data_IF_325072866706
#
_entry.id   IF_325072866706
#
_cell.length_a   1.000
_cell.length_b   1.000
_cell.length_c   1.000
_cell.angle_alpha   90.00
_cell.angle_beta   90.00
_cell.angle_gamma   90.00
#
_symmetry.space_group_name_H-M   'P 1'
#
loop_
_entity.id
_entity.type
_entity.pdbx_description
1 polymer ?
#
# COMPACT_ATOMS: atom_id res chain seq x y z
N UNK A 1 18.06 44.53 -41.69
CA UNK A 1 18.12 43.61 -42.74
C UNK A 1 17.81 42.15 -41.95
N UNK A 2 16.85 41.26 -42.93
CA UNK A 2 16.41 39.80 -41.76
C UNK A 2 17.28 39.17 -41.95
N UNK A 3 17.72 38.58 -40.46
CA UNK A 3 18.75 37.42 -40.58
C UNK A 3 18.42 36.42 -40.88
N UNK A 4 18.47 35.42 -42.16
CA UNK A 4 18.61 34.52 -42.70
C UNK A 4 18.85 33.37 -42.48
N UNK A 5 19.57 33.54 -41.22
CA UNK A 5 20.10 32.10 -40.25
C UNK A 5 18.37 32.22 -39.59
N UNK A 6 18.04 32.87 -38.99
CA UNK A 6 16.44 32.64 -38.17
C UNK A 6 15.61 32.18 -39.24
N UNK A 7 15.39 32.57 -40.01
CA UNK A 7 14.41 31.92 -41.53
C UNK A 7 14.52 30.82 -41.33
N UNK A 8 15.64 30.38 -41.80
CA UNK A 8 16.38 28.83 -41.86
C UNK A 8 15.85 27.91 -40.41
N UNK A 9 16.03 28.49 -38.99
CA UNK A 9 15.84 27.38 -38.05
C UNK A 9 14.58 27.85 -37.75
N UNK A 10 13.47 28.45 -38.02
CA UNK A 10 11.73 28.58 -38.37
C UNK A 10 11.56 27.28 -38.73
N UNK A 11 12.13 27.47 -40.58
CA UNK A 11 11.49 26.31 -40.68
C UNK A 11 11.61 24.80 -40.56
N UNK A 12 13.30 24.76 -40.14
CA UNK A 12 13.69 23.57 -39.58
C UNK A 12 12.44 22.85 -38.38
N UNK A 13 12.52 24.20 -37.43
CA UNK A 13 11.54 23.88 -36.34
C UNK A 13 9.68 23.46 -36.80
N UNK A 14 9.40 24.31 -37.79
CA UNK A 14 8.11 24.11 -38.13
C UNK A 14 7.89 22.81 -38.99
N UNK A 15 9.10 22.38 -39.84
CA UNK A 15 9.28 20.40 -40.23
C UNK A 15 9.11 19.86 -39.05
N UNK A 16 10.07 19.94 -38.01
CA UNK A 16 9.85 18.73 -36.77
C UNK A 16 8.39 19.05 -36.06
N UNK A 17 7.72 20.25 -35.91
CA UNK A 17 6.49 19.60 -35.40
C UNK A 17 5.12 19.71 -36.40
N UNK A 18 5.38 19.46 -37.65
CA UNK A 18 5.01 19.15 -38.42
C UNK A 18 5.02 17.63 -38.54
N UNK A 19 5.62 16.59 -38.10
CA UNK A 19 5.63 15.28 -37.92
C UNK A 19 4.80 14.52 -36.37
N UNK A 20 3.90 14.86 -36.02
CA UNK A 20 3.03 14.38 -35.33
C UNK A 20 1.64 14.34 -35.49
N UNK A 21 1.20 14.39 -36.50
CA UNK A 21 -0.32 14.24 -36.83
C UNK A 21 -0.27 12.98 -38.13
N UNK A 22 0.47 12.02 -38.16
CA UNK A 22 0.39 10.65 -39.31
C UNK A 22 -1.24 10.49 -38.89
N UNK A 23 -2.10 10.83 -40.21
CA UNK A 23 -3.48 10.68 -39.82
C UNK A 23 -3.64 8.72 -39.95
N UNK A 24 -3.78 8.59 -39.04
CA UNK A 24 -3.69 7.05 -38.27
C UNK A 24 -4.74 6.53 -38.88
N UNK A 25 -4.44 5.83 -39.79
CA UNK A 25 -5.41 4.81 -40.82
C UNK A 25 -6.37 4.13 -39.90
N UNK A 26 -8.00 4.40 -40.27
CA UNK A 26 -9.02 3.59 -39.04
C UNK A 26 -8.57 2.27 -38.86
N UNK A 27 -7.73 1.51 -39.57
CA UNK A 27 -7.20 0.33 -39.33
C UNK A 27 -5.47 0.12 -38.08
N UNK A 28 -4.65 1.33 -38.37
CA UNK A 28 -3.57 1.51 -37.85
C UNK A 28 -4.10 1.87 -35.94
N UNK A 29 -5.36 2.47 -35.50
CA UNK A 29 -5.91 2.96 -34.56
C UNK A 29 -5.87 1.74 -34.00
N UNK A 30 -6.79 0.67 -34.13
CA UNK A 30 -6.31 -0.85 -33.47
C UNK A 30 -5.56 -1.69 -33.21
N UNK A 31 -4.03 -1.42 -34.03
CA UNK A 31 -3.43 -2.20 -33.51
C UNK A 31 -2.81 -1.34 -32.42
N UNK A 32 -2.81 0.01 -32.54
CA UNK A 32 -2.03 0.86 -31.45
C UNK A 32 -3.08 0.45 -30.07
N UNK A 33 -4.23 0.76 -30.16
CA UNK A 33 -5.28 0.36 -29.12
C UNK A 33 -5.08 -0.86 -28.59
N UNK A 34 -4.45 -2.18 -28.95
CA UNK A 34 -3.83 -2.98 -28.54
C UNK A 34 -2.59 -2.89 -27.59
N UNK A 35 -1.71 -2.60 -28.71
CA UNK A 35 -0.26 -2.42 -27.40
C UNK A 35 -0.48 -1.44 -26.10
N UNK A 36 -1.14 -0.30 -26.00
CA UNK A 36 -1.21 0.72 -24.94
C UNK A 36 -1.59 -0.10 -23.60
N UNK A 37 -2.67 -0.98 -23.76
CA UNK A 37 -3.11 -1.68 -22.07
C UNK A 37 -1.73 -2.87 -22.14
N UNK A 38 -1.51 -3.32 -22.69
CA UNK A 38 -0.45 -4.59 -22.78
C UNK A 38 0.38 -3.83 -21.93
N UNK A 39 1.44 -2.65 -22.42
CA UNK A 39 2.39 -2.27 -21.73
C UNK A 39 1.88 -1.27 -20.09
N UNK A 40 0.83 -1.05 -20.01
CA UNK A 40 0.31 -0.39 -19.30
C UNK A 40 0.07 -1.38 -17.79
N UNK A 41 -0.22 -2.78 -18.07
CA UNK A 41 -0.39 -3.75 -17.40
C UNK A 41 0.74 -4.32 -16.79
N UNK A 42 1.73 -4.32 -18.14
CA UNK A 42 3.14 -4.65 -17.26
C UNK A 42 4.17 -3.80 -16.56
N UNK A 43 3.72 -2.26 -16.53
CA UNK A 43 4.22 -1.12 -15.94
C UNK A 43 3.76 -1.31 -14.37
N UNK A 44 2.35 -1.66 -14.55
CA UNK A 44 1.11 -1.61 -13.41
C UNK A 44 1.80 -3.18 -12.34
N UNK A 45 1.82 -3.93 -13.17
CA UNK A 45 2.56 -5.15 -12.29
C UNK A 45 3.51 -5.19 -11.96
N UNK A 46 4.65 -4.58 -12.25
CA UNK A 46 5.84 -4.05 -12.32
C UNK A 46 5.78 -3.25 -10.94
N UNK A 47 5.09 -1.92 -10.92
CA UNK A 47 5.04 -1.45 -9.71
C UNK A 47 4.51 -1.98 -8.48
N UNK A 48 3.28 -2.81 -8.68
CA UNK A 48 2.29 -3.82 -7.97
C UNK A 48 3.47 -4.65 -7.04
N UNK A 49 4.11 -5.67 -7.63
CA UNK A 49 5.12 -6.26 -6.96
C UNK A 49 6.09 -5.31 -6.69
N UNK A 50 6.68 -4.55 -6.84
CA UNK A 50 7.53 -3.67 -6.16
C UNK A 50 6.90 -3.04 -4.58
N UNK A 51 5.87 -2.73 -5.13
CA UNK A 51 4.93 -2.42 -3.58
C UNK A 51 4.57 -2.76 -2.90
N UNK A 52 4.18 -4.20 -2.88
CA UNK A 52 3.68 -4.66 -2.73
C UNK A 52 4.84 -5.88 -1.61
N UNK A 53 6.29 -5.78 -1.87
CA UNK A 53 7.30 -6.17 -1.00
C UNK A 53 7.34 -5.23 0.14
N UNK A 54 7.11 -4.01 -0.04
CA UNK A 54 6.80 -2.81 0.97
C UNK A 54 5.77 -3.19 2.08
N UNK A 55 5.10 -4.28 1.99
CA UNK A 55 3.84 -4.60 2.64
C UNK A 55 4.09 -5.74 3.27
N UNK A 56 4.90 -5.80 4.80
CA UNK A 56 4.85 -6.78 6.15
C UNK A 56 5.60 -8.58 5.55
N UNK A 57 6.15 -8.71 4.90
CA UNK A 57 6.52 -10.27 5.50
C UNK A 57 6.10 -10.79 7.07
N UNK A 58 4.93 -10.60 7.24
CA UNK A 58 4.42 -11.04 8.81
C UNK A 58 3.19 -11.94 8.82
N UNK A 59 2.51 -12.68 7.31
CA UNK A 59 1.21 -13.45 7.89
C UNK A 59 1.22 -14.65 7.07
N UNK A 60 2.31 -14.96 6.91
CA UNK A 60 1.90 -16.60 6.21
C UNK A 60 2.66 -18.24 6.73
N UNK A 61 3.30 -17.84 7.99
CA UNK A 61 3.97 -18.80 9.13
C UNK A 61 3.36 -18.48 10.09
N UNK A 62 1.71 -18.33 10.38
CA UNK A 62 1.02 -18.95 11.75
C UNK A 62 -0.54 -19.54 11.92
N UNK A 63 -0.66 -20.03 10.45
CA UNK A 63 -1.55 -20.36 9.97
C UNK A 63 -1.29 -22.08 10.35
N UNK A 64 -0.55 -22.73 9.44
CA UNK A 64 -0.37 -24.22 9.73
C UNK A 64 -0.04 -24.39 11.01
N UNK A 65 0.63 -23.40 12.00
CA UNK A 65 1.18 -24.45 12.88
C UNK A 65 0.10 -24.15 14.04
N UNK A 66 -0.62 -23.33 14.22
CA UNK A 66 -1.88 -23.26 14.87
C UNK A 66 -2.61 -24.21 14.92
N UNK A 67 -3.01 -24.94 14.00
CA UNK A 67 -4.31 -26.35 13.40
C UNK A 67 -2.90 -27.31 14.52
N UNK A 68 -1.56 -27.36 14.13
CA UNK A 68 -1.23 -28.13 15.02
C UNK A 68 -1.38 -28.20 16.53
N UNK A 69 -1.29 -27.49 16.88
CA UNK A 69 -1.01 -27.17 18.35
C UNK A 69 -2.62 -26.39 19.41
N UNK A 70 -3.40 -26.51 18.52
CA UNK A 70 -4.44 -26.04 19.39
C UNK A 70 -4.94 -27.52 19.89
N UNK A 71 -4.63 -28.80 20.01
CA UNK A 71 -4.83 -30.17 20.96
C UNK A 71 -3.99 -30.32 22.17
N UNK A 72 -3.14 -29.56 22.52
CA UNK A 72 -2.39 -29.38 23.90
C UNK A 72 -2.72 -28.38 24.24
N UNK A 73 -3.77 -27.84 24.78
CA UNK A 73 -4.28 -27.03 25.81
C UNK A 73 -4.66 -27.85 27.52
N UNK A 74 -3.24 -28.40 27.63
CA UNK A 74 -2.91 -28.84 29.44
C UNK A 74 -1.79 -28.88 29.26
N UNK A 75 -0.89 -27.91 29.94
CA UNK A 75 0.29 -27.52 30.98
C UNK A 75 0.67 -26.70 30.45
N UNK A 76 1.05 -25.68 31.00
CA UNK A 76 1.28 -25.55 32.90
C UNK A 76 2.25 -24.39 33.68
N UNK A 77 2.16 -23.30 34.14
CA UNK A 77 2.82 -22.27 34.62
C UNK A 77 4.20 -21.93 34.49
N UNK A 78 4.12 -20.92 33.82
CA UNK A 78 5.20 -19.69 34.39
C UNK A 78 5.52 -18.49 33.39
N UNK A 79 5.20 -17.67 34.35
CA UNK A 79 5.68 -16.70 33.47
C UNK A 79 6.88 -16.47 33.29
N UNK A 80 7.62 -16.24 32.33
CA UNK A 80 9.16 -15.64 31.76
C UNK A 80 9.32 -14.55 31.20
N UNK A 81 8.85 -13.89 31.59
CA UNK A 81 9.25 -12.24 31.19
C UNK A 81 10.76 -12.31 31.20
N UNK A 82 11.24 -11.93 30.01
CA UNK A 82 12.44 -11.68 29.59
C UNK A 82 12.87 -10.20 30.01
N UNK A 83 13.80 -10.16 30.56
CA UNK A 83 14.23 -8.74 31.02
C UNK A 83 14.01 -7.72 30.16
N UNK A 84 13.34 -6.76 30.05
CA UNK A 84 13.21 -5.63 29.51
C UNK A 84 13.25 -4.44 30.59
N UNK A 85 14.18 -4.03 30.91
CA UNK A 85 14.88 -2.96 31.48
C UNK A 85 13.92 -1.95 31.98
N UNK A 86 13.21 -2.34 33.28
CA UNK A 86 12.34 -1.44 34.17
C UNK A 86 12.91 -0.38 34.49
N UNK A 87 13.61 0.35 33.98
CA UNK A 87 14.28 1.72 34.70
C UNK A 87 13.70 2.61 33.72
N UNK A 88 13.09 2.45 32.41
CA UNK A 88 12.73 3.42 31.35
C UNK A 88 11.36 3.67 31.08
N UNK A 89 10.62 2.45 32.08
CA UNK A 89 8.94 2.56 31.94
C UNK A 89 8.35 3.12 33.12
N UNK A 90 8.56 4.69 33.26
CA UNK A 90 8.76 5.61 34.18
C UNK A 90 7.42 5.63 33.12
N UNK A 91 5.83 5.21 33.39
CA UNK A 91 4.66 5.73 34.80
C UNK A 91 3.41 6.49 34.54
N UNK A 92 3.47 7.04 32.91
CA UNK A 92 2.10 7.95 32.71
C UNK A 92 1.53 7.30 31.50
N UNK A 93 1.81 6.20 30.95
CA UNK A 93 0.80 5.37 29.17
C UNK A 93 -0.03 4.43 30.12
N UNK A 94 -1.38 5.06 29.94
CA UNK A 94 -2.13 2.95 30.05
C UNK A 94 -1.72 1.80 28.88
N UNK A 95 -1.24 1.16 29.60
CA UNK A 95 -1.09 -0.27 28.53
C UNK A 95 -2.48 -0.69 28.42
N UNK A 96 -2.86 -1.14 27.23
CA UNK A 96 -4.02 -1.60 26.65
C UNK A 96 -3.41 -3.03 26.44
N UNK A 97 -4.57 -4.65 26.87
CA UNK A 97 -4.79 -5.60 26.18
C UNK A 97 -5.17 -5.49 25.20
N UNK A 98 -4.79 -6.36 24.07
CA UNK A 98 -5.00 -6.84 22.82
C UNK A 98 -7.04 -6.96 23.14
N UNK A 99 -7.43 -7.88 23.82
CA UNK A 99 -8.72 -8.29 24.39
C UNK A 99 -9.32 -6.88 24.35
N UNK A 100 -9.07 -5.49 25.17
CA UNK A 100 -9.67 -4.65 25.35
C UNK A 100 -9.51 -3.70 24.40
N UNK A 101 -8.10 -3.62 23.37
CA UNK A 101 -8.43 -2.73 22.35
C UNK A 101 -9.85 -3.48 21.07
N UNK A 102 -9.64 -5.13 20.93
CA UNK A 102 -10.80 -5.43 20.52
C UNK A 102 -12.41 -5.18 21.05
N UNK A 103 -12.39 -5.07 22.20
CA UNK A 103 -13.80 -5.37 22.84
C UNK A 103 -14.19 -3.80 22.38
N UNK A 104 -13.35 -2.83 22.88
CA UNK A 104 -13.87 -1.48 22.68
C UNK A 104 -13.82 -0.85 20.97
N UNK A 105 -13.02 -1.64 20.08
CA UNK A 105 -13.75 -1.20 19.02
C UNK A 105 -14.38 -1.98 17.85
N UNK A 106 -15.54 -2.72 18.82
CA UNK A 106 -16.12 -3.89 18.51
C UNK A 106 -15.75 -4.85 17.24
N UNK A 107 -14.38 -5.52 17.46
CA UNK A 107 -13.95 -6.30 16.88
C UNK A 107 -13.47 -5.82 15.37
N UNK A 108 -12.79 -4.59 15.79
CA UNK A 108 -12.71 -3.82 14.26
C UNK A 108 -13.73 -3.51 13.24
N UNK A 109 -15.14 -3.39 13.84
CA UNK A 109 -16.24 -3.30 13.02
C UNK A 109 -16.27 -2.19 12.09
N UNK A 110 -16.77 -2.17 10.88
CA UNK A 110 -16.55 -1.60 9.77
C UNK A 110 -17.29 -0.17 9.94
N UNK A 111 -18.44 -0.40 10.86
CA UNK A 111 -19.46 0.75 11.39
C UNK A 111 -18.44 2.11 12.20
N UNK A 112 -17.52 1.49 12.80
CA UNK A 112 -16.52 2.19 13.90
C UNK A 112 -15.35 2.89 13.00
N UNK A 113 -15.31 2.42 11.68
CA UNK A 113 -14.07 2.84 10.86
C UNK A 113 -14.16 4.51 10.39
N UNK A 114 -13.51 5.50 10.75
CA UNK A 114 -13.08 6.13 10.61
C UNK A 114 -12.55 7.12 9.07
N UNK A 115 -11.67 6.04 8.54
CA UNK A 115 -11.12 6.13 7.53
C UNK A 115 -10.07 4.89 7.03
N UNK A 116 -9.14 5.40 5.98
CA UNK A 116 -8.27 4.83 5.89
C UNK A 116 -7.19 5.32 4.56
N UNK A 117 -5.97 5.87 5.10
CA UNK A 117 -5.10 6.64 4.73
C UNK A 117 -3.49 6.12 4.64
N UNK A 118 -2.52 6.40 4.55
CA UNK A 118 -0.86 6.43 4.81
C UNK A 118 -1.00 5.75 6.34
N UNK A 119 -1.79 6.50 7.11
CA UNK A 119 -1.74 5.86 8.61
C UNK A 119 -2.39 4.07 8.51
N UNK A 120 -3.08 3.94 7.70
CA UNK A 120 -3.57 2.47 8.05
C UNK A 120 -5.15 2.55 8.29
N UNK A 121 -5.73 1.87 8.45
CA UNK A 121 -7.22 1.84 8.60
C UNK A 121 -7.27 2.50 9.88
N UNK A 122 -8.47 3.67 10.39
CA UNK A 122 -8.64 3.83 11.87
C UNK A 122 -9.70 3.64 11.88
N UNK A 123 -10.06 3.76 13.34
CA UNK A 123 -11.42 3.56 13.83
C UNK A 123 -11.46 3.93 15.47
N UNK A 124 -12.64 4.12 15.37
CA UNK A 124 -13.51 4.94 16.78
C UNK A 124 -13.29 3.79 17.95
N UNK A 125 -13.39 4.19 18.80
CA UNK A 125 -13.36 3.35 20.27
C UNK A 125 -14.34 3.93 20.85
N UNK A 126 -15.82 2.91 22.21
CA UNK A 126 -16.36 3.41 22.69
C UNK A 126 -15.88 3.26 24.10
N UNK A 127 -15.18 3.79 24.76
CA UNK A 127 -14.65 3.06 26.26
C UNK A 127 -15.77 3.77 26.96
N UNK A 128 -16.47 2.78 27.83
CA UNK A 128 -17.75 3.06 28.80
C UNK A 128 -16.89 3.54 30.01
N UNK A 129 -16.62 4.94 30.50
CA UNK A 129 -16.46 4.93 31.91
C UNK A 129 -17.46 4.74 32.69
N UNK A 130 -17.02 3.23 33.85
CA UNK A 130 -18.17 3.29 34.96
C UNK A 130 -17.87 4.16 36.03
#
# INVERSE_FOLDING_TARGET
MPNHKLIGFYLVLGEYAKKSNSSLSKKGKIAISLLAPVLLLVVFFWYCTVRRKKKGKQRQHKFALRLATGSAYLEDSSVDVDEIDESRINSDLPFFDLPTITAATNNFSVENKLGKGGFGSVYKVRIVDY
#
